data_IF_705398025903
#
_entry.id   IF_705398025903
#
_cell.length_a   1.000
_cell.length_b   1.000
_cell.length_c   1.000
_cell.angle_alpha   90.00
_cell.angle_beta   90.00
_cell.angle_gamma   90.00
#
_symmetry.space_group_name_H-M   'P 1'
#
loop_
_entity.id
_entity.type
_entity.pdbx_description
1 polymer ?
#
# COMPACT_ATOMS: atom_id res chain seq x y z
N UNK A 1 -0.38 3.22 15.11
CA UNK A 1 -0.40 1.80 15.79
C UNK A 1 0.45 0.98 15.21
N UNK A 2 1.19 0.35 15.83
CA UNK A 2 2.06 -0.16 15.20
C UNK A 2 1.71 -1.62 14.27
N UNK A 3 2.26 -2.41 13.56
CA UNK A 3 2.32 -3.65 13.25
C UNK A 3 1.16 -4.66 13.29
N UNK A 4 1.56 -5.11 14.68
CA UNK A 4 0.58 -5.78 15.30
C UNK A 4 -1.15 -5.63 15.44
N UNK A 5 -0.77 -4.24 16.31
CA UNK A 5 -2.32 -3.47 16.33
C UNK A 5 -2.99 -3.36 14.99
N UNK A 6 -1.91 -2.75 13.79
CA UNK A 6 -2.96 -2.99 12.91
C UNK A 6 -3.50 -4.10 11.75
N UNK A 7 -2.57 -5.06 12.35
CA UNK A 7 -2.91 -6.48 11.41
C UNK A 7 -4.66 -7.04 12.77
N UNK A 8 -4.18 -6.94 14.08
CA UNK A 8 -5.81 -6.47 14.50
C UNK A 8 -6.91 -6.31 13.77
N UNK A 9 -6.86 -4.91 13.96
CA UNK A 9 -8.09 -4.24 13.64
C UNK A 9 -8.37 -4.66 11.49
N UNK A 10 -7.77 -4.99 10.80
CA UNK A 10 -7.29 -5.56 9.58
C UNK A 10 -8.26 -7.45 10.06
N UNK A 11 -8.43 -7.89 11.07
CA UNK A 11 -8.90 -9.05 11.31
C UNK A 11 -10.29 -8.97 11.73
N UNK A 12 -10.19 -7.84 12.29
CA UNK A 12 -11.96 -7.70 12.74
C UNK A 12 -12.58 -7.22 11.70
N UNK A 13 -12.19 -6.28 10.62
CA UNK A 13 -12.88 -6.32 9.60
C UNK A 13 -12.89 -7.47 8.46
N UNK A 14 -12.05 -8.17 8.15
CA UNK A 14 -12.44 -8.85 7.33
C UNK A 14 -11.57 -10.39 7.78
N UNK A 15 -12.25 -11.01 8.53
CA UNK A 15 -11.87 -12.13 9.20
C UNK A 15 -11.30 -13.23 8.22
N UNK A 16 -11.93 -13.45 7.51
CA UNK A 16 -11.70 -14.25 6.46
C UNK A 16 -10.31 -14.05 5.54
N UNK A 17 -10.07 -12.95 5.69
CA UNK A 17 -8.50 -12.47 4.63
C UNK A 17 -7.68 -13.45 4.41
N UNK A 18 -7.32 -13.54 3.29
CA UNK A 18 -5.64 -14.41 3.22
C UNK A 18 -4.51 -13.85 4.04
N UNK A 19 -3.95 -14.51 4.89
CA UNK A 19 -2.93 -14.60 5.46
C UNK A 19 -1.70 -13.21 4.61
N UNK A 20 -1.49 -14.49 3.72
CA UNK A 20 -0.03 -13.84 2.60
C UNK A 20 -0.99 -12.28 1.90
N UNK A 21 -1.78 -12.46 1.64
CA UNK A 21 -2.24 -10.81 1.23
C UNK A 21 -2.07 -9.93 2.14
N UNK A 22 -2.82 -10.41 3.54
CA UNK A 22 -2.12 -9.37 4.85
C UNK A 22 -0.95 -8.70 5.42
N UNK A 23 -0.56 -9.74 4.67
CA UNK A 23 1.07 -9.31 5.56
C UNK A 23 2.13 -8.68 3.75
N UNK A 24 1.69 -8.65 2.96
CA UNK A 24 2.56 -8.47 1.48
C UNK A 24 1.63 -6.72 1.63
N UNK A 25 0.01 -6.47 1.94
CA UNK A 25 -0.36 -5.30 1.71
C UNK A 25 0.55 -4.58 2.99
N UNK A 26 0.54 -4.96 4.17
CA UNK A 26 1.08 -4.42 4.91
C UNK A 26 2.25 -3.74 5.24
N UNK A 27 3.23 -4.71 4.20
CA UNK A 27 4.60 -4.06 3.71
C UNK A 27 4.28 -2.79 2.88
N UNK A 28 3.69 -3.02 1.68
CA UNK A 28 3.33 -2.20 1.54
C UNK A 28 2.97 -1.03 1.98
N UNK A 29 1.94 -0.77 2.42
CA UNK A 29 1.48 0.01 3.49
C UNK A 29 2.50 0.84 4.52
N UNK A 30 3.58 0.08 5.20
CA UNK A 30 4.27 1.28 5.80
C UNK A 30 5.56 1.29 4.46
N UNK A 31 5.46 0.75 3.59
CA UNK A 31 6.80 1.37 2.89
C UNK A 31 6.52 2.79 2.39
N UNK A 32 4.74 2.82 2.18
CA UNK A 32 4.65 4.14 1.93
C UNK A 32 4.37 5.10 2.76
N UNK A 33 4.08 4.42 3.77
CA UNK A 33 4.73 5.58 5.03
C UNK A 33 5.46 5.95 5.19
N UNK A 34 6.73 5.22 4.67
CA UNK A 34 8.17 5.83 4.99
C UNK A 34 8.85 6.96 3.72
N UNK A 35 7.87 7.25 2.91
CA UNK A 35 8.27 7.69 2.08
C UNK A 35 8.24 9.11 2.24
N UNK A 36 9.53 9.98 2.22
CA UNK A 36 9.63 11.26 2.75
C UNK A 36 9.09 12.40 2.03
N UNK A 37 8.27 13.15 2.49
CA UNK A 37 7.48 14.57 1.63
C UNK A 37 6.31 14.58 1.54
N UNK A 38 5.88 13.37 2.34
CA UNK A 38 4.17 13.06 2.36
C UNK A 38 3.32 13.97 2.70
N UNK A 39 2.54 14.59 2.51
CA UNK A 39 1.79 15.67 3.48
C UNK A 39 0.86 14.68 4.09
N UNK A 40 0.09 13.61 3.86
CA UNK A 40 -0.88 12.79 4.55
C UNK A 40 -0.23 11.64 4.66
N UNK A 41 -0.10 11.03 5.56
CA UNK A 41 0.81 9.43 5.39
C UNK A 41 -0.58 8.34 5.24
N UNK A 42 -0.82 7.82 5.11
CA UNK A 42 -2.13 6.89 4.90
C UNK A 42 -2.36 6.30 6.37
N UNK A 43 -3.60 5.97 6.51
CA UNK A 43 -3.99 6.15 8.41
C UNK A 43 -4.41 4.56 8.08
N UNK A 44 -5.05 4.20 8.86
CA UNK A 44 -5.73 2.91 9.34
C UNK A 44 -7.41 2.59 8.14
N UNK A 45 -7.90 3.54 8.39
CA UNK A 45 -8.89 3.62 7.43
C UNK A 45 -8.83 3.79 6.09
N UNK A 46 -7.70 4.38 5.37
CA UNK A 46 -7.21 4.18 4.14
C UNK A 46 -6.64 2.68 3.83
N UNK A 47 -5.93 1.92 4.70
CA UNK A 47 -5.49 0.23 4.48
C UNK A 47 -6.83 -0.37 4.59
N UNK A 48 -7.30 -0.06 5.60
CA UNK A 48 -8.95 -0.92 5.57
C UNK A 48 -9.47 -0.69 3.70
N UNK A 49 -9.76 0.35 3.33
CA UNK A 49 -10.45 0.66 1.95
C UNK A 49 -9.75 0.30 1.10
N UNK A 50 -8.35 0.28 0.83
CA UNK A 50 -7.44 -0.65 0.19
C UNK A 50 -7.68 -1.91 -0.10
N UNK A 51 -7.48 -2.39 1.10
CA UNK A 51 -7.94 -4.23 1.14
C UNK A 51 -8.72 -4.46 0.45
N UNK A 52 -9.84 -3.49 0.74
CA UNK A 52 -11.34 -3.81 0.46
C UNK A 52 -11.17 -3.87 -1.35
N UNK A 53 -10.58 -2.89 -1.97
CA UNK A 53 -10.64 -2.89 -3.73
C UNK A 53 -9.62 -3.85 -3.43
N UNK A 54 -8.80 -4.40 -3.48
CA UNK A 54 -7.61 -5.46 -3.23
C UNK A 54 -8.35 -6.73 -4.10
N UNK A 55 -9.48 -6.85 -2.70
CA UNK A 55 -10.23 -8.44 -2.80
C UNK A 55 -11.12 -7.94 -3.76
N UNK A 56 -11.90 -6.97 -3.86
CA UNK A 56 -12.55 -6.80 -4.69
C UNK A 56 -12.14 -6.87 -6.50
N UNK A 57 -11.08 -6.66 -6.73
CA UNK A 57 -10.41 -6.65 -7.98
C UNK A 57 -9.78 -8.08 -7.80
N UNK A 58 -9.79 -8.94 -6.72
CA UNK A 58 -8.88 -10.33 -6.80
C UNK A 58 -7.58 -9.87 -7.28
N UNK A 59 -7.36 -9.05 -6.76
CA UNK A 59 -5.30 -8.73 -6.94
C UNK A 59 -4.43 -10.19 -5.69
N UNK A 60 -3.91 -10.75 -6.46
CA UNK A 60 -3.12 -11.80 -5.75
C UNK A 60 -2.29 -10.69 -4.76
N UNK A 61 -1.46 -12.05 -3.76
CA UNK A 61 -0.78 -11.11 -2.65
C UNK A 61 0.67 -11.49 -4.02
N UNK A 62 0.95 -12.24 -4.58
CA UNK A 62 2.39 -12.09 -5.48
C UNK A 62 2.76 -11.15 -6.30
N UNK A 63 1.69 -10.14 -6.84
CA UNK A 63 1.97 -9.22 -6.75
C UNK A 63 2.13 -7.67 -6.10
N UNK A 64 1.83 -7.76 -5.06
CA UNK A 64 2.25 -7.23 -4.18
C UNK A 64 3.95 -7.49 -3.58
N UNK A 65 3.90 -9.29 -3.95
CA UNK A 65 5.44 -9.36 -3.24
C UNK A 65 6.11 -9.21 -4.21
N UNK A 66 6.20 -9.42 -5.29
CA UNK A 66 7.34 -9.80 -6.30
C UNK A 66 7.27 -7.99 -6.99
N UNK A 67 6.80 -7.17 -6.77
CA UNK A 67 7.23 -6.00 -6.91
C UNK A 67 8.24 -5.22 -6.33
N UNK A 68 9.16 -3.97 -6.32
CA UNK A 68 9.94 -3.40 -5.72
C UNK A 68 9.50 -2.20 -5.16
N UNK A 69 9.18 -2.95 -3.57
CA UNK A 69 8.07 -1.95 -2.89
C UNK A 69 8.68 -0.75 -2.74
N UNK A 70 9.93 -0.12 -3.34
CA UNK A 70 10.63 1.11 -2.68
C UNK A 70 10.40 1.75 -4.20
N UNK A 71 10.17 1.20 -5.13
CA UNK A 71 10.52 1.21 -6.89
C UNK A 71 9.29 1.71 -7.32
N UNK A 72 8.29 0.92 -6.99
CA UNK A 72 7.32 0.58 -8.05
C UNK A 72 5.46 1.50 -7.26
N UNK A 73 4.96 1.81 -8.21
CA UNK A 73 3.41 2.04 -7.54
C UNK A 73 2.24 0.88 -7.43
N UNK A 74 1.91 0.63 -6.13
CA UNK A 74 1.60 -0.46 -5.55
C UNK A 74 -0.13 -0.16 -6.48
N UNK A 75 -0.60 -1.36 -6.72
CA UNK A 75 -2.10 -1.13 -7.50
C UNK A 75 -2.74 -0.67 -6.68
N UNK A 76 -3.90 0.07 -7.25
CA UNK A 76 -5.14 1.08 -6.60
C UNK A 76 -4.71 1.98 -5.47
N UNK A 77 -3.67 2.34 -5.66
CA UNK A 77 -2.93 3.35 -4.78
C UNK A 77 -3.49 4.74 -4.58
N UNK A 78 -4.21 5.12 -5.04
CA UNK A 78 -5.54 5.92 -5.04
C UNK A 78 -6.55 6.34 -3.73
N UNK A 79 -6.71 4.65 -3.48
CA UNK A 79 -7.32 4.23 -1.98
C UNK A 79 -6.29 4.69 -0.75
N UNK A 80 -5.16 4.65 -1.21
CA UNK A 80 -4.16 4.91 -0.05
C UNK A 80 -3.34 6.49 -0.21
N UNK A 81 -3.75 7.00 -0.89
CA UNK A 81 -3.70 8.54 -0.92
C UNK A 81 -4.05 8.92 -1.14
N UNK A 82 -4.88 10.07 -0.46
CA UNK A 82 -6.02 10.76 -0.39
C UNK A 82 -5.74 12.36 -0.96
N UNK A 83 -4.13 12.51 -0.72
CA UNK A 83 -4.02 14.28 -0.85
C UNK A 83 -3.04 13.83 -2.44
N UNK A 84 -3.87 14.88 -3.12
CA UNK A 84 -3.52 14.85 -4.64
C UNK A 84 -1.56 14.81 -5.02
N UNK A 85 -1.03 16.04 -3.93
CA UNK A 85 -0.07 16.21 -4.11
C UNK A 85 1.24 14.86 -3.59
N UNK A 86 0.66 14.44 -2.92
CA UNK A 86 0.96 13.06 -2.36
C UNK A 86 1.11 11.82 -3.69
N UNK A 87 -0.18 11.45 -4.44
CA UNK A 87 -0.29 11.20 -5.22
C UNK A 87 0.92 11.51 -6.62
N UNK A 88 0.99 12.97 -6.45
CA UNK A 88 1.83 12.70 -7.73
C UNK A 88 3.76 13.03 -7.32
N UNK A 89 3.87 13.00 -5.67
CA UNK A 89 4.93 12.39 -5.40
C UNK A 89 5.29 10.94 -5.82
N UNK A 90 4.59 10.37 -5.54
CA UNK A 90 4.55 9.11 -5.86
C UNK A 90 4.83 8.29 -7.06
N UNK A 91 4.34 8.85 -8.16
CA UNK A 91 4.53 8.73 -9.37
C UNK A 91 5.18 9.57 -10.19
N UNK A 92 6.35 10.41 -9.27
CA UNK A 92 7.66 10.61 -9.63
C UNK A 92 8.81 9.88 -9.41
N UNK A 93 8.34 9.41 -8.25
CA UNK A 93 9.30 8.48 -7.15
C UNK A 93 9.51 7.60 -8.19
N UNK A 94 8.64 6.97 -8.32
CA UNK A 94 8.51 5.52 -9.42
C UNK A 94 9.16 6.34 -11.00
N UNK A 95 8.59 6.95 -11.63
CA UNK A 95 9.45 7.79 -12.65
C UNK A 95 10.59 7.58 -12.69
N UNK A 96 11.23 7.91 -11.95
CA UNK A 96 12.64 8.50 -11.27
C UNK A 96 13.32 7.10 -11.15
N UNK A 97 12.75 5.94 -10.41
CA UNK A 97 13.52 4.60 -10.30
C UNK A 97 13.27 3.84 -12.09
N UNK A 98 12.21 4.53 -12.69
CA UNK A 98 12.64 3.69 -13.62
C UNK A 98 13.21 4.23 -14.71
N UNK A 99 13.94 5.49 -14.66
CA UNK A 99 14.69 5.93 -15.33
C UNK A 99 16.29 5.41 -14.83
N UNK A 100 16.44 5.44 -13.81
CA UNK A 100 17.35 5.15 -12.88
C UNK A 100 18.20 3.34 -13.43
N UNK A 101 16.92 2.25 -13.41
CA UNK A 101 17.65 0.76 -14.29
C UNK A 101 17.75 0.56 -15.83
N UNK A 102 17.52 2.15 -15.77
CA UNK A 102 17.80 1.85 -17.71
C UNK A 102 19.51 1.64 -17.76
#
# INVERSE_FOLDING_TARGET
>A
PDRNTMREIVGVHYPNIANDLVQEAMEVFFDVRSIPGLKKKPSTSELIDWLKLLMADDIPDEILKNRDHSKAIPPLYGALLKNEQDVHLLERLAFMHRRETR
#
